data_IF_964818149769
#
_entry.id   IF_964818149769
#
_cell.length_a   1.000
_cell.length_b   1.000
_cell.length_c   1.000
_cell.angle_alpha   90.00
_cell.angle_beta   90.00
_cell.angle_gamma   90.00
#
_symmetry.space_group_name_H-M   'P 1'
#
loop_
_entity.id
_entity.type
_entity.pdbx_description
1 polymer ?
#
# COMPACT_ATOMS: atom_id res chain seq x y z
N UNK A 1 -38.70 -0.63 3.25
CA UNK A 1 -37.75 0.29 3.01
C UNK A 1 -36.82 0.56 3.48
N UNK A 2 -35.61 -0.02 2.60
CA UNK A 2 -34.18 -0.14 3.34
C UNK A 2 -33.77 0.83 2.48
N UNK A 3 -32.96 2.57 2.67
CA UNK A 3 -32.36 3.02 2.23
C UNK A 3 -31.17 2.28 2.13
N UNK A 4 -30.69 2.64 0.46
CA UNK A 4 -29.11 2.27 0.24
C UNK A 4 -28.27 3.54 0.57
N UNK A 5 -27.32 2.81 1.30
CA UNK A 5 -26.37 3.82 1.45
C UNK A 5 -25.26 3.74 0.59
N UNK A 6 -25.13 4.68 -0.54
CA UNK A 6 -24.80 5.31 -1.69
C UNK A 6 -23.43 4.27 -2.00
N UNK A 7 -23.62 3.86 -3.33
CA UNK A 7 -22.60 3.37 -3.88
C UNK A 7 -21.24 3.86 -3.70
N UNK A 8 -20.39 3.59 -2.83
CA UNK A 8 -18.61 3.90 -3.08
C UNK A 8 -18.64 4.14 -4.88
N UNK A 9 -17.96 5.30 -5.69
CA UNK A 9 -17.55 5.35 -6.67
C UNK A 9 -16.70 4.12 -6.80
N UNK A 10 -16.85 2.67 -7.75
CA UNK A 10 -15.27 1.51 -8.33
C UNK A 10 -14.24 2.89 -8.66
N UNK A 11 -13.26 2.52 -7.80
CA UNK A 11 -11.77 3.37 -7.94
C UNK A 11 -11.78 2.53 -9.49
N UNK A 12 -11.24 3.77 -10.54
CA UNK A 12 -10.76 3.10 -11.82
C UNK A 12 -9.35 3.54 -12.08
N UNK A 13 -8.86 2.63 -12.45
CA UNK A 13 -7.29 3.28 -12.22
C UNK A 13 -6.74 4.42 -13.54
N UNK A 14 -6.01 5.21 -13.69
CA UNK A 14 -5.82 6.88 -14.30
C UNK A 14 -5.47 5.46 -15.49
N UNK A 15 -6.23 6.26 -16.57
CA UNK A 15 -5.46 5.70 -18.02
C UNK A 15 -3.81 6.33 -18.50
N UNK A 16 -3.14 5.98 -19.19
CA UNK A 16 -1.62 6.22 -19.07
C UNK A 16 -1.73 7.79 -19.95
N UNK A 17 -2.67 8.36 -20.39
CA UNK A 17 -3.24 9.72 -21.06
C UNK A 17 -3.18 10.58 -19.63
N UNK A 18 -3.96 9.95 -18.97
CA UNK A 18 -4.31 10.83 -17.94
C UNK A 18 -2.76 11.25 -16.56
N UNK A 19 -2.29 10.13 -16.33
CA UNK A 19 -1.23 9.64 -15.99
C UNK A 19 -0.07 11.13 -16.53
N UNK A 20 0.41 11.09 -18.17
CA UNK A 20 1.04 11.48 -18.30
C UNK A 20 0.57 12.69 -18.44
N UNK A 21 -0.43 13.24 -18.36
CA UNK A 21 -0.75 15.11 -18.11
C UNK A 21 -0.91 15.33 -17.07
N UNK A 22 -1.54 14.56 -16.14
CA UNK A 22 -0.84 14.94 -14.46
C UNK A 22 0.61 15.03 -14.40
N UNK A 23 1.73 14.12 -15.17
CA UNK A 23 3.26 14.59 -14.88
C UNK A 23 3.63 15.45 -15.50
N UNK A 24 3.14 16.14 -16.51
CA UNK A 24 3.46 16.98 -17.22
C UNK A 24 4.71 16.68 -18.20
N UNK A 25 5.82 17.46 -18.50
CA UNK A 25 6.54 17.62 -19.12
C UNK A 25 7.99 16.52 -18.60
N UNK A 26 8.45 15.69 -18.20
CA UNK A 26 9.39 15.02 -17.51
C UNK A 26 10.58 14.79 -18.01
N UNK A 27 10.54 15.49 -19.63
CA UNK A 27 11.95 15.30 -20.03
C UNK A 27 13.30 16.00 -19.30
N UNK A 28 13.08 17.29 -18.92
CA UNK A 28 14.11 17.68 -18.34
C UNK A 28 14.53 17.10 -16.68
N UNK A 29 13.89 15.80 -16.43
CA UNK A 29 14.13 15.23 -15.17
C UNK A 29 15.21 14.34 -15.67
N UNK A 30 16.00 14.05 -14.15
CA UNK A 30 17.51 13.37 -14.14
C UNK A 30 16.90 11.46 -15.00
N UNK A 31 17.45 10.63 -15.45
CA UNK A 31 17.25 9.92 -15.89
C UNK A 31 16.42 8.75 -14.61
N UNK A 32 17.44 8.58 -13.73
CA UNK A 32 16.46 7.68 -12.82
C UNK A 32 15.13 8.36 -12.49
N UNK A 33 14.82 9.45 -12.29
CA UNK A 33 13.23 10.26 -12.17
C UNK A 33 12.88 9.77 -13.44
N UNK A 34 12.87 9.68 -14.63
CA UNK A 34 12.22 9.52 -15.94
C UNK A 34 12.15 7.86 -15.59
N UNK A 35 12.97 7.42 -15.45
CA UNK A 35 12.66 5.68 -15.32
C UNK A 35 11.61 5.48 -14.06
N UNK A 36 11.57 5.97 -13.17
CA UNK A 36 10.72 6.03 -11.30
C UNK A 36 9.19 6.15 -12.06
N UNK A 37 9.03 6.96 -13.21
CA UNK A 37 8.26 7.93 -13.57
C UNK A 37 7.41 6.88 -15.10
N UNK A 38 8.29 5.98 -15.39
CA UNK A 38 7.95 4.86 -16.24
C UNK A 38 7.11 3.78 -15.54
N UNK A 39 5.63 4.07 -16.14
CA UNK A 39 4.66 3.03 -15.63
C UNK A 39 5.24 1.93 -16.82
N UNK A 40 6.37 0.86 -16.63
CA UNK A 40 6.48 -0.45 -17.23
C UNK A 40 5.08 -0.97 -17.18
N UNK A 41 5.04 -0.69 -18.65
CA UNK A 41 3.33 -1.81 -19.52
C UNK A 41 3.37 -3.60 -19.02
N UNK A 42 4.92 -3.58 -19.36
CA UNK A 42 5.47 -5.07 -19.18
C UNK A 42 5.69 -5.88 -17.82
N UNK A 43 6.12 -4.94 -16.49
CA UNK A 43 6.37 -5.61 -15.72
C UNK A 43 5.99 -5.03 -14.50
N UNK A 44 4.69 -5.68 -14.02
CA UNK A 44 4.86 -6.00 -12.66
C UNK A 44 6.34 -6.24 -12.04
N UNK A 45 6.45 -5.48 -10.55
CA UNK A 45 7.76 -5.65 -10.01
C UNK A 45 7.87 -6.78 -9.70
N UNK A 46 9.17 -7.32 -10.57
CA UNK A 46 9.71 -8.74 -10.45
C UNK A 46 9.02 -9.45 -8.45
N UNK A 47 8.44 -10.31 -8.53
CA UNK A 47 7.46 -10.92 -7.20
C UNK A 47 8.93 -11.02 -6.29
N UNK A 48 8.96 -9.90 -5.08
CA UNK A 48 9.64 -10.25 -4.32
C UNK A 48 10.36 -11.63 -4.29
N UNK A 49 11.11 -12.01 -3.77
CA UNK A 49 11.65 -13.21 -3.76
C UNK A 49 11.30 -14.14 -2.74
N UNK A 50 10.54 -15.06 -2.35
CA UNK A 50 10.04 -15.86 -1.24
C UNK A 50 11.23 -16.14 -0.23
N UNK A 51 11.61 -15.84 0.89
CA UNK A 51 12.42 -15.58 1.66
C UNK A 51 13.01 -17.12 1.57
N UNK A 52 14.84 -17.28 2.06
CA UNK A 52 15.37 -18.44 2.03
C UNK A 52 15.09 -18.73 3.45
N UNK A 53 15.71 -19.87 3.69
CA UNK A 53 15.99 -20.45 5.04
C UNK A 53 17.18 -19.94 5.95
N UNK A 54 17.55 -19.05 5.82
CA UNK A 54 18.41 -17.59 6.09
C UNK A 54 18.36 -16.67 6.44
N UNK A 55 17.02 -16.46 5.44
CA UNK A 55 16.41 -14.96 6.15
C UNK A 55 15.86 -14.61 6.96
N UNK A 56 15.99 -13.67 7.21
CA UNK A 56 15.72 -12.77 8.60
C UNK A 56 14.10 -13.01 9.01
N UNK A 57 13.31 -12.79 7.73
CA UNK A 57 11.62 -12.91 7.60
C UNK A 57 11.17 -14.27 7.99
N UNK A 58 11.96 -15.59 7.90
CA UNK A 58 11.70 -16.68 7.82
C UNK A 58 12.09 -17.21 8.98
N UNK A 59 13.44 -16.86 10.14
CA UNK A 59 13.61 -17.08 10.98
C UNK A 59 12.79 -16.04 12.42
N UNK A 60 12.01 -15.31 12.38
CA UNK A 60 11.80 -14.26 12.95
C UNK A 60 10.05 -14.00 12.58
N UNK A 61 9.35 -14.91 13.17
CA UNK A 61 7.99 -14.60 13.24
C UNK A 61 7.51 -13.67 14.54
N UNK A 62 7.52 -12.51 13.65
CA UNK A 62 6.79 -11.42 14.84
C UNK A 62 5.45 -11.63 14.56
N UNK A 63 4.95 -11.97 15.97
CA UNK A 63 3.25 -11.68 16.55
C UNK A 63 2.87 -10.37 16.04
N UNK A 64 2.53 -9.85 14.93
CA UNK A 64 1.79 -9.01 14.67
C UNK A 64 0.67 -8.33 15.56
N UNK A 65 0.81 -6.99 16.15
CA UNK A 65 -0.04 -6.39 17.20
C UNK A 65 -1.36 -6.41 16.49
N UNK A 66 -2.56 -7.46 17.37
CA UNK A 66 -3.91 -7.67 17.12
C UNK A 66 -4.26 -6.02 17.41
N UNK A 67 -5.33 -5.53 16.74
CA UNK A 67 -5.84 -4.57 17.60
C UNK A 67 -7.04 -4.41 18.58
N UNK A 68 -6.89 -5.94 19.77
CA UNK A 68 -6.73 -5.88 21.06
C UNK A 68 -5.42 -5.67 21.46
N UNK A 69 -4.27 -5.67 21.27
CA UNK A 69 -3.11 -5.69 21.51
C UNK A 69 -2.52 -4.01 21.72
N UNK A 70 -3.13 -3.59 20.44
CA UNK A 70 -2.74 -2.17 20.54
C UNK A 70 -3.49 -1.32 21.18
N UNK A 71 -5.07 -1.61 21.74
CA UNK A 71 -6.03 -0.99 22.48
C UNK A 71 -5.55 -1.21 24.14
N UNK A 72 -4.88 -2.20 24.15
CA UNK A 72 -4.56 -2.35 25.53
C UNK A 72 -2.89 -2.03 25.75
N UNK A 73 -2.20 -2.03 25.12
CA UNK A 73 -1.05 -1.08 24.96
C UNK A 73 -0.87 0.59 24.48
N UNK A 74 -2.08 1.04 23.83
CA UNK A 74 -2.40 2.63 23.51
C UNK A 74 -3.27 2.98 25.29
N UNK A 75 -4.23 2.11 25.49
CA UNK A 75 -5.43 2.67 26.18
C UNK A 75 -4.58 2.40 27.60
N UNK A 76 -3.60 2.03 27.80
CA UNK A 76 -3.02 1.45 29.60
C UNK A 76 -3.52 2.38 30.31
N UNK A 77 -5.47 2.24 30.95
CA UNK A 77 -5.96 3.54 31.71
C UNK A 77 -7.05 3.50 32.08
N UNK A 78 -7.87 2.69 30.86
CA UNK A 78 -9.18 3.04 30.74
C UNK A 78 -9.95 1.68 31.12
N UNK A 79 -10.00 1.25 32.33
CA UNK A 79 -11.27 0.13 32.57
C UNK A 79 -12.49 0.92 32.51
N UNK A 80 -13.21 0.37 31.50
CA UNK A 80 -14.63 0.22 31.59
C UNK A 80 -14.99 -0.60 32.17
N UNK A 81 -15.24 0.10 33.59
CA UNK A 81 -16.22 -0.97 34.01
C UNK A 81 -17.99 -1.29 33.84
N UNK A 82 -17.91 -2.82 34.15
CA UNK A 82 -19.37 -3.42 33.89
C UNK A 82 -20.52 -2.39 33.86
#
# INVERSE_FOLDING_TARGET
MSKWYGAKPSFKPPSQEEIVRALGDTTKLSKIMQMALTTRTDESFDPIKIPESSDWLTQHVEEGQTMSSFLRSSLGGVSYGE
#
